data_IF_897177932515
#
_entry.id   IF_897177932515
#
_cell.length_a   1.000
_cell.length_b   1.000
_cell.length_c   1.000
_cell.angle_alpha   90.00
_cell.angle_beta   90.00
_cell.angle_gamma   90.00
#
_symmetry.space_group_name_H-M   'P 1'
#
loop_
_entity.id
_entity.type
_entity.pdbx_description
1 polymer ?
#
# COMPACT_ATOMS: atom_id res chain seq x y z
N UNK A 1 5.78 12.53 -18.34
CA UNK A 1 6.67 11.90 -18.02
C UNK A 1 6.54 10.21 -19.19
N UNK A 2 7.49 10.36 -19.82
CA UNK A 2 7.41 9.20 -20.89
C UNK A 2 8.52 7.98 -20.54
N UNK A 3 9.01 6.80 -20.13
CA UNK A 3 9.54 6.34 -19.43
C UNK A 3 9.97 4.91 -20.56
N UNK A 4 10.95 5.05 -21.28
CA UNK A 4 11.43 3.77 -22.13
C UNK A 4 11.71 2.44 -20.96
N UNK A 5 11.18 1.61 -20.05
CA UNK A 5 11.67 0.97 -19.26
C UNK A 5 12.39 0.21 -20.22
N UNK A 6 12.22 -1.01 -21.30
CA UNK A 6 13.38 -1.25 -22.19
C UNK A 6 14.61 -0.88 -21.97
N UNK A 7 15.17 0.43 -22.60
CA UNK A 7 16.28 0.72 -22.27
C UNK A 7 16.63 1.73 -21.27
N UNK A 8 15.67 1.98 -20.08
CA UNK A 8 16.51 1.86 -18.83
C UNK A 8 17.03 0.65 -18.09
N UNK A 9 16.28 -0.48 -18.35
CA UNK A 9 16.54 -1.46 -17.47
C UNK A 9 17.97 -2.24 -18.40
N UNK A 10 17.88 -1.98 -19.58
CA UNK A 10 19.38 -2.48 -20.31
C UNK A 10 20.20 -1.63 -19.47
N UNK A 11 20.10 -0.25 -19.56
CA UNK A 11 20.98 0.42 -18.79
C UNK A 11 21.58 -0.21 -17.67
N UNK A 12 20.73 -0.43 -16.95
CA UNK A 12 20.84 -0.49 -15.68
C UNK A 12 21.79 -2.40 -15.66
N UNK A 13 21.24 -3.15 -16.39
CA UNK A 13 21.92 -4.28 -16.20
C UNK A 13 23.43 -3.93 -16.76
N UNK A 14 23.37 -3.32 -17.83
CA UNK A 14 25.52 -3.34 -18.50
C UNK A 14 25.97 -2.85 -17.64
N UNK A 15 25.42 -1.09 -16.75
CA UNK A 15 25.68 -1.03 -15.80
C UNK A 15 26.40 -1.83 -14.45
N UNK A 16 25.39 -3.07 -14.10
CA UNK A 16 25.50 -3.63 -13.24
C UNK A 16 26.94 -4.90 -13.72
N UNK A 17 26.77 -5.65 -14.81
CA UNK A 17 27.77 -6.40 -15.66
C UNK A 17 29.15 -5.85 -15.65
N UNK A 18 29.32 -4.30 -16.02
CA UNK A 18 30.48 -4.05 -15.88
C UNK A 18 30.66 -3.72 -14.80
N UNK A 19 30.08 -3.25 -13.79
CA UNK A 19 30.96 -3.18 -12.04
C UNK A 19 31.25 -4.83 -11.63
N UNK A 20 30.44 -5.84 -12.20
CA UNK A 20 30.42 -7.08 -11.60
C UNK A 20 32.01 -7.64 -12.30
N UNK A 21 31.65 -7.84 -13.38
CA UNK A 21 32.54 -8.48 -14.64
C UNK A 21 31.63 -9.51 -14.70
N UNK A 22 30.40 -9.88 -14.04
CA UNK A 22 29.43 -11.07 -14.36
C UNK A 22 28.27 -10.97 -15.05
N UNK A 23 27.44 -11.87 -15.58
CA UNK A 23 26.67 -11.54 -16.47
C UNK A 23 25.38 -11.71 -15.37
N UNK A 24 24.48 -10.93 -15.69
CA UNK A 24 22.85 -10.89 -15.04
C UNK A 24 22.13 -11.63 -14.69
N UNK A 25 21.66 -12.54 -13.71
CA UNK A 25 21.12 -13.38 -13.52
C UNK A 25 19.48 -12.77 -14.13
N UNK A 26 19.14 -12.19 -13.32
CA UNK A 26 17.87 -11.71 -13.04
C UNK A 26 17.51 -10.18 -13.00
N UNK A 27 16.49 -9.24 -13.02
CA UNK A 27 16.33 -8.26 -12.63
C UNK A 27 14.79 -8.34 -11.78
N UNK A 28 14.57 -8.07 -10.66
CA UNK A 28 13.63 -7.97 -9.77
C UNK A 28 13.27 -6.43 -9.73
N UNK A 29 11.39 -6.70 -10.66
CA UNK A 29 11.42 -4.99 -10.15
C UNK A 29 9.69 -4.98 -9.71
N UNK A 30 10.22 -4.01 -8.46
CA UNK A 30 9.13 -4.04 -7.49
C UNK A 30 8.01 -2.86 -7.46
N UNK A 31 6.75 -2.83 -7.83
CA UNK A 31 5.65 -2.23 -7.74
C UNK A 31 4.49 -2.51 -7.01
N UNK A 32 3.48 -1.79 -6.76
CA UNK A 32 2.41 -1.95 -5.97
C UNK A 32 1.39 -1.83 -7.05
N UNK A 33 0.51 -2.81 -7.02
CA UNK A 33 -0.88 -3.55 -7.99
C UNK A 33 -2.05 -3.49 -7.07
N UNK A 34 -3.01 -2.87 -7.84
CA UNK A 34 -4.36 -2.43 -6.82
C UNK A 34 -4.82 -3.65 -6.90
N UNK A 35 -5.70 -4.55 -5.75
CA UNK A 35 -5.77 -5.95 -5.62
C UNK A 35 -4.87 -7.07 -5.82
N UNK A 36 -3.53 -6.63 -6.60
CA UNK A 36 -2.56 -7.47 -6.84
C UNK A 36 -3.03 -7.88 -8.30
N UNK A 37 -3.49 -6.85 -8.92
CA UNK A 37 -3.92 -7.12 -10.70
C UNK A 37 -2.56 -6.10 -10.81
N UNK A 38 -1.73 -6.68 -12.23
CA UNK A 38 -0.94 -5.44 -12.83
C UNK A 38 -1.90 -5.02 -13.57
N UNK A 39 -1.44 -3.75 -13.99
CA UNK A 39 -2.00 -2.46 -14.77
C UNK A 39 -1.17 -2.79 -16.39
N UNK A 40 -1.57 -1.98 -17.41
CA UNK A 40 -0.93 -2.48 -18.56
C UNK A 40 0.63 -2.57 -19.21
N UNK A 41 0.77 -0.97 -17.86
CA UNK A 41 2.30 -0.47 -17.69
C UNK A 41 3.01 -2.24 -17.20
N UNK A 42 3.14 -2.23 -15.91
CA UNK A 42 3.23 -3.25 -15.39
C UNK A 42 3.38 -4.95 -15.91
N UNK A 43 2.34 -4.38 -16.51
CA UNK A 43 1.98 -6.56 -17.69
C UNK A 43 3.21 -6.24 -18.37
N UNK A 44 3.56 -4.73 -19.51
CA UNK A 44 4.94 -4.54 -20.54
C UNK A 44 6.31 -4.93 -19.70
N UNK A 45 6.54 -4.10 -18.91
CA UNK A 45 7.59 -4.57 -17.62
C UNK A 45 7.77 -5.46 -17.67
N UNK A 46 7.00 -6.56 -16.90
CA UNK A 46 6.75 -7.90 -16.68
C UNK A 46 7.38 -8.86 -17.79
N UNK A 47 7.16 -8.61 -18.73
CA UNK A 47 7.04 -9.17 -19.78
C UNK A 47 8.35 -9.09 -20.53
N UNK A 48 9.47 -7.91 -20.21
CA UNK A 48 10.79 -7.51 -20.52
C UNK A 48 11.50 -8.49 -20.39
N UNK A 49 12.90 -9.52 -20.92
CA UNK A 49 13.49 -10.04 -20.60
C UNK A 49 14.58 -9.95 -19.45
N UNK A 50 14.51 -10.99 -19.07
CA UNK A 50 15.10 -10.94 -17.11
C UNK A 50 13.97 -10.83 -16.74
N UNK A 51 13.32 -10.12 -16.50
CA UNK A 51 12.65 -9.17 -15.57
C UNK A 51 11.82 -10.34 -15.05
N UNK A 52 11.56 -9.80 -13.57
CA UNK A 52 10.34 -10.63 -12.87
C UNK A 52 9.76 -9.13 -12.09
N UNK A 53 8.65 -9.15 -12.35
CA UNK A 53 7.60 -8.29 -11.90
C UNK A 53 7.28 -8.42 -10.42
N UNK A 54 7.15 -8.10 -9.32
CA UNK A 54 6.90 -8.77 -7.80
C UNK A 54 6.14 -7.68 -7.43
N UNK A 55 4.67 -7.32 -7.68
CA UNK A 55 3.98 -6.70 -6.73
C UNK A 55 3.36 -6.81 -5.59
N UNK A 56 3.31 -5.63 -4.72
CA UNK A 56 3.17 -5.22 -3.34
C UNK A 56 1.65 -5.22 -3.33
N UNK A 57 1.19 -5.01 -2.21
CA UNK A 57 -0.32 -4.54 -2.33
C UNK A 57 -0.63 -3.00 -1.68
N UNK A 58 -2.06 -2.84 -2.18
CA UNK A 58 -2.31 -0.99 -1.78
C UNK A 58 -2.45 -1.33 -0.27
N UNK A 59 -2.25 -0.31 0.68
CA UNK A 59 -2.95 -0.22 1.89
C UNK A 59 -4.53 0.15 1.32
N UNK A 60 -5.58 0.41 2.23
CA UNK A 60 -6.92 0.71 2.17
C UNK A 60 -6.83 2.14 1.78
N UNK A 61 -6.38 3.16 2.11
CA UNK A 61 -5.76 4.28 1.87
C UNK A 61 -5.05 4.74 0.49
N UNK A 62 -4.91 4.15 0.03
CA UNK A 62 -4.24 3.48 -1.25
C UNK A 62 -2.95 4.61 -0.96
N UNK A 63 -2.09 4.05 -0.14
CA UNK A 63 -0.81 4.33 -0.03
C UNK A 63 -0.03 3.00 -0.61
N UNK A 64 1.04 2.71 -0.69
CA UNK A 64 1.79 2.20 -1.42
C UNK A 64 2.42 1.45 0.06
N UNK A 65 1.96 0.14 0.60
CA UNK A 65 2.41 -0.54 1.25
C UNK A 65 3.33 -2.17 1.31
N UNK A 66 4.35 -2.37 1.49
CA UNK A 66 5.01 -3.08 1.50
C UNK A 66 5.57 -3.74 0.20
N UNK A 67 5.99 -2.67 -0.12
CA UNK A 67 7.24 -2.99 -1.62
C UNK A 67 8.87 -3.03 -1.13
N UNK A 68 9.06 -2.35 0.39
CA UNK A 68 9.95 -2.38 1.10
C UNK A 68 10.07 -3.67 1.84
N UNK A 69 9.23 -4.06 2.64
CA UNK A 69 9.61 -5.48 3.27
C UNK A 69 9.43 -6.41 2.51
N UNK A 70 8.70 -6.51 0.85
CA UNK A 70 8.64 -7.62 0.17
C UNK A 70 10.81 -7.17 -0.68
N UNK A 71 11.19 -6.17 -1.10
CA UNK A 71 12.21 -6.31 -0.78
C UNK A 71 13.21 -6.81 -0.02
N UNK A 72 13.03 -6.13 1.10
CA UNK A 72 14.25 -6.95 1.84
C UNK A 72 13.94 -8.12 2.15
N UNK A 73 12.91 -8.84 1.90
CA UNK A 73 12.84 -10.50 2.36
C UNK A 73 13.16 -11.21 1.02
N UNK A 74 13.06 -10.46 0.14
CA UNK A 74 13.89 -10.94 -0.77
C UNK A 74 15.00 -11.52 -0.53
N UNK A 75 16.14 -10.50 -0.80
CA UNK A 75 16.71 -9.99 -0.97
C UNK A 75 17.49 -10.92 0.10
N UNK A 76 17.42 -10.91 1.62
CA UNK A 76 17.29 -11.68 2.91
C UNK A 76 17.44 -13.49 2.02
N UNK A 77 16.03 -13.73 1.23
CA UNK A 77 15.46 -14.83 1.14
C UNK A 77 17.13 -15.70 -0.30
N UNK A 78 17.62 -14.16 -1.07
CA UNK A 78 18.18 -14.63 -2.46
C UNK A 78 19.59 -15.08 -1.65
N UNK A 79 20.01 -14.80 -0.63
CA UNK A 79 21.46 -14.16 0.25
C UNK A 79 21.20 -15.60 0.77
N UNK A 80 20.76 -16.22 1.78
CA UNK A 80 20.39 -17.04 2.46
C UNK A 80 20.62 -18.66 1.16
N UNK A 81 20.18 -18.44 0.27
CA UNK A 81 19.96 -19.36 -0.70
C UNK A 81 21.30 -19.74 -1.82
N UNK A 82 22.29 -18.80 -0.87
CA UNK A 82 23.52 -18.37 -1.99
C UNK A 82 23.04 -18.33 -3.60
N UNK A 83 22.27 -17.61 -3.99
CA UNK A 83 21.91 -17.56 -5.33
C UNK A 83 22.80 -16.71 -6.23
N UNK A 84 23.63 -15.53 -5.72
CA UNK A 84 24.06 -14.40 -6.30
C UNK A 84 25.30 -14.35 -5.09
N UNK A 85 26.23 -13.57 -6.14
CA UNK A 85 27.75 -13.15 -5.18
C UNK A 85 27.06 -11.53 -4.76
N UNK A 86 26.91 -11.44 -5.52
CA UNK A 86 26.47 -9.70 -5.68
C UNK A 86 24.95 -9.18 -5.71
N UNK A 87 24.47 -8.21 -5.37
CA UNK A 87 23.24 -7.92 -5.45
C UNK A 87 23.27 -6.31 -5.59
N UNK A 88 22.80 -5.78 -6.64
CA UNK A 88 22.66 -3.91 -7.48
C UNK A 88 21.33 -3.86 -6.83
N UNK A 89 21.09 -3.06 -5.52
CA UNK A 89 20.01 -2.36 -5.42
C UNK A 89 19.97 -0.74 -5.78
N UNK A 90 18.51 -0.82 -6.63
CA UNK A 90 18.09 0.42 -6.79
C UNK A 90 16.78 1.29 -5.83
N UNK A 91 17.58 1.80 -4.86
CA UNK A 91 16.66 2.01 -4.19
C UNK A 91 17.13 2.73 -3.43
N UNK A 92 16.59 4.08 -2.53
CA UNK A 92 16.70 5.83 -2.01
C UNK A 92 16.59 5.29 -0.17
N UNK A 93 15.70 3.99 0.10
CA UNK A 93 14.81 3.75 1.53
C UNK A 93 15.74 3.74 2.99
N UNK A 94 15.33 3.98 3.86
CA UNK A 94 16.03 4.06 5.13
C UNK A 94 15.95 2.31 5.28
N UNK A 95 14.41 1.73 5.04
CA UNK A 95 14.06 0.79 5.73
C UNK A 95 14.28 -0.42 4.71
N UNK A 96 15.67 -0.31 3.98
CA UNK A 96 16.17 -1.80 3.58
C UNK A 96 17.20 -1.94 4.61
N UNK A 97 17.83 -0.82 5.09
CA UNK A 97 19.27 -1.12 5.96
C UNK A 97 19.30 -2.34 6.14
N UNK A 98 18.34 -3.44 7.18
CA UNK A 98 18.44 -4.07 8.51
C UNK A 98 18.33 -5.30 7.12
N UNK A 99 18.04 -5.34 6.32
CA UNK A 99 18.04 -6.35 4.96
C UNK A 99 19.27 -6.35 4.20
N UNK A 100 20.02 -5.27 3.88
CA UNK A 100 20.95 -5.21 3.12
C UNK A 100 22.26 -5.76 4.51
N UNK A 101 22.34 -5.31 5.65
CA UNK A 101 23.03 -5.82 6.86
C UNK A 101 23.08 -7.18 6.97
N UNK A 102 21.74 -8.14 6.93
CA UNK A 102 21.29 -9.33 7.15
C UNK A 102 22.22 -10.27 6.14
N UNK A 103 21.48 -9.72 4.25
CA UNK A 103 22.36 -10.41 3.36
C UNK A 103 24.18 -9.97 3.24
N UNK A 104 24.35 -9.38 3.15
CA UNK A 104 26.03 -9.64 4.15
C UNK A 104 26.08 -10.42 4.71
N UNK A 105 25.60 -10.57 5.99
CA UNK A 105 26.36 -11.55 6.99
C UNK A 105 26.05 -12.98 6.00
N UNK A 106 25.38 -13.77 5.42
CA UNK A 106 25.35 -14.57 4.11
C UNK A 106 26.02 -14.44 3.04
N UNK A 107 27.16 -13.60 3.43
CA UNK A 107 28.20 -13.23 2.22
C UNK A 107 28.16 -12.66 1.00
N UNK A 108 27.11 -11.85 0.81
CA UNK A 108 26.97 -11.65 -0.80
C UNK A 108 27.06 -10.00 -0.27
N UNK A 109 27.78 -9.66 -1.69
CA UNK A 109 27.75 -8.21 -1.97
C UNK A 109 26.88 -7.23 -2.06
N UNK A 110 26.62 -5.83 -1.36
CA UNK A 110 25.12 -5.46 -1.79
C UNK A 110 25.84 -4.03 -2.26
N UNK A 111 25.64 -3.51 -3.52
CA UNK A 111 26.05 -2.26 -4.03
C UNK A 111 24.53 -1.61 -4.52
N UNK A 112 24.55 -0.80 -4.17
CA UNK A 112 23.53 0.27 -4.11
C UNK A 112 23.86 1.43 -5.51
N UNK A 113 22.94 1.60 -6.39
CA UNK A 113 22.89 2.67 -7.62
C UNK A 113 21.64 3.39 -7.70
N UNK A 114 22.86 4.43 -7.61
CA UNK A 114 22.24 6.07 -7.17
C UNK A 114 22.07 6.44 -8.46
N UNK A 115 20.76 7.18 -8.74
CA UNK A 115 20.47 8.07 -9.74
C UNK A 115 21.69 9.59 -9.26
N UNK A 116 22.25 10.35 -10.85
CA UNK A 116 22.57 11.50 -9.91
C UNK A 116 21.54 12.45 -10.01
N UNK A 117 21.99 13.59 -9.27
CA UNK A 117 21.11 14.72 -9.50
C UNK A 117 21.60 15.73 -9.87
N UNK A 118 21.14 16.90 -10.24
CA UNK A 118 21.22 18.03 -10.81
C UNK A 118 22.27 18.78 -9.98
N UNK A 119 23.89 18.25 -10.04
CA UNK A 119 24.49 19.30 -9.79
C UNK A 119 25.82 18.19 -9.06
N UNK A 120 25.60 16.85 -9.59
CA UNK A 120 26.67 15.61 -9.29
C UNK A 120 26.98 14.97 -7.83
N UNK A 121 26.30 15.52 -7.23
CA UNK A 121 25.49 14.33 -5.98
C UNK A 121 24.69 13.82 -5.92
N UNK A 122 24.94 12.29 -5.55
CA UNK A 122 24.02 11.51 -5.53
C UNK A 122 22.87 12.12 -4.44
N UNK A 123 21.62 12.21 -5.19
CA UNK A 123 20.36 12.56 -4.60
C UNK A 123 19.44 11.25 -4.10
N UNK A 124 18.76 11.61 -2.65
CA UNK A 124 17.75 10.44 -2.51
C UNK A 124 18.00 9.00 -2.47
N UNK A 125 19.62 8.79 -1.53
CA UNK A 125 19.77 7.91 -0.60
C UNK A 125 19.83 8.25 0.93
N UNK A 126 19.03 7.25 1.32
CA UNK A 126 19.71 7.18 2.88
C UNK A 126 20.98 7.06 3.66
N UNK A 127 21.56 8.11 4.49
CA UNK A 127 23.08 8.14 4.86
C UNK A 127 22.99 6.61 5.51
N UNK A 128 22.24 6.12 5.87
CA UNK A 128 22.06 4.44 6.74
C UNK A 128 21.96 3.59 6.01
N UNK A 129 21.31 3.39 4.66
CA UNK A 129 21.52 3.01 3.46
C UNK A 129 22.73 2.71 3.19
N UNK A 130 23.31 3.52 2.92
CA UNK A 130 24.93 4.24 2.48
C UNK A 130 26.03 3.63 3.52
N UNK A 131 25.63 3.88 4.47
CA UNK A 131 26.79 2.77 5.51
C UNK A 131 26.53 1.35 5.90
N UNK A 132 25.17 0.87 5.72
CA UNK A 132 25.42 -0.50 5.30
C UNK A 132 25.73 -1.13 4.21
N UNK A 133 25.28 -0.62 2.79
CA UNK A 133 25.91 -1.24 1.58
C UNK A 133 27.34 -1.12 1.48
N UNK A 134 28.00 -1.88 0.64
CA UNK A 134 29.56 -1.99 0.12
C UNK A 134 29.41 -1.42 -0.43
N UNK A 135 29.54 -0.87 -1.32
CA UNK A 135 29.52 0.67 -2.38
C UNK A 135 28.37 1.10 -2.67
N UNK A 136 28.02 2.34 -3.19
CA UNK A 136 27.36 3.28 -3.53
C UNK A 136 27.93 3.52 -5.67
N UNK A 137 27.40 3.35 -6.41
CA UNK A 137 27.99 3.22 -7.23
C UNK A 137 26.63 4.32 -8.48
N UNK A 138 27.13 5.89 -8.68
CA UNK A 138 26.47 6.41 -9.80
C UNK A 138 26.05 6.03 -11.00
N UNK A 139 24.58 5.73 -11.30
CA UNK A 139 24.90 5.59 -12.69
C UNK A 139 24.86 6.77 -13.61
N UNK A 140 25.36 6.57 -14.80
CA UNK A 140 25.07 7.68 -16.05
C UNK A 140 23.99 8.57 -16.28
N UNK A 141 23.92 9.99 -15.80
CA UNK A 141 22.92 10.54 -15.87
C UNK A 141 22.52 10.98 -17.36
N UNK A 142 23.27 10.87 -18.50
CA UNK A 142 23.51 10.76 -20.02
C UNK A 142 22.47 9.82 -20.18
N UNK A 143 22.56 8.93 -19.99
CA UNK A 143 21.72 7.12 -20.32
C UNK A 143 20.64 6.90 -19.80
N UNK A 144 20.78 7.35 -18.46
CA UNK A 144 19.01 7.86 -17.89
C UNK A 144 17.97 8.56 -18.47
N UNK A 145 18.61 10.20 -18.76
CA UNK A 145 18.05 11.05 -19.75
C UNK A 145 17.70 10.53 -20.81
N UNK A 146 18.28 10.10 -21.74
CA UNK A 146 17.61 9.04 -23.20
C UNK A 146 16.52 8.74 -22.63
N UNK A 147 16.52 7.34 -21.58
CA UNK A 147 15.28 6.45 -21.01
C UNK A 147 14.26 7.33 -20.89
N UNK A 148 14.58 8.74 -19.90
CA UNK A 148 13.10 9.07 -19.33
C UNK A 148 12.98 10.31 -20.09
N UNK A 149 12.17 10.36 -21.21
CA UNK A 149 11.76 11.26 -22.17
C UNK A 149 10.62 12.53 -21.01
N UNK A 150 11.07 13.68 -20.95
CA UNK A 150 10.31 14.53 -20.72
C UNK A 150 9.39 15.23 -21.39
N UNK A 151 8.50 14.74 -21.32
CA UNK A 151 7.14 15.08 -21.99
C UNK A 151 6.88 16.53 -21.89
N UNK A 152 7.32 17.76 -22.21
CA UNK A 152 7.15 18.84 -22.48
C UNK A 152 5.42 19.04 -22.41
N UNK A 153 4.60 18.77 -21.73
CA UNK A 153 3.33 19.17 -22.20
C UNK A 153 3.49 20.74 -22.96
N UNK A 154 2.95 20.67 -24.07
CA UNK A 154 2.48 22.64 -24.98
C UNK A 154 1.34 23.04 -23.61
N UNK A 155 1.96 23.80 -22.81
CA UNK A 155 1.16 24.84 -22.41
C UNK A 155 -0.23 25.08 -23.57
N UNK A 156 -1.13 24.73 -22.98
CA UNK A 156 -1.94 24.99 -24.04
C UNK A 156 -2.28 26.38 -24.29
N UNK A 157 -2.61 26.92 -25.51
CA UNK A 157 -2.52 28.70 -25.17
C UNK A 157 -3.23 29.53 -24.22
N UNK A 158 -2.73 30.16 -24.18
CA UNK A 158 -4.05 31.32 -23.04
C UNK A 158 -5.42 31.30 -24.03
N UNK A 159 -6.08 31.45 -23.23
CA UNK A 159 -7.83 31.20 -24.09
C UNK A 159 -7.78 32.78 -24.63
N UNK A 160 -7.81 32.66 -26.14
CA UNK A 160 -7.62 34.17 -26.75
C UNK A 160 -8.98 34.45 -26.64
N UNK A 161 -9.34 36.00 -26.74
CA UNK A 161 -10.56 36.26 -26.20
C UNK A 161 -11.55 36.26 -27.33
N UNK A 162 -12.90 36.52 -26.61
CA UNK A 162 -14.01 35.36 -27.76
C UNK A 162 -14.02 36.92 -28.98
N UNK A 163 -13.61 35.87 -29.71
CA UNK A 163 -14.13 36.83 -31.05
C UNK A 163 -15.62 36.23 -31.31
N UNK A 164 -16.43 37.55 -31.76
CA UNK A 164 -17.74 37.76 -32.43
C UNK A 164 -18.03 37.08 -33.28
N UNK A 165 -18.63 35.60 -33.50
CA UNK A 165 -19.56 34.68 -34.26
C UNK A 165 -20.67 35.37 -34.61
N UNK A 166 -20.92 34.99 -35.59
CA UNK A 166 -22.47 35.64 -36.05
C UNK A 166 -23.38 34.42 -36.29
N UNK A 167 -24.67 34.77 -36.03
CA UNK A 167 -26.00 33.74 -35.76
C UNK A 167 -25.63 32.45 -36.78
N UNK A 168 -25.57 31.25 -36.55
CA UNK A 168 -25.50 30.09 -37.21
C UNK A 168 -27.07 29.18 -37.17
N UNK A 169 -27.91 28.74 -37.65
CA UNK A 169 -29.11 28.00 -37.17
C UNK A 169 -29.48 26.96 -35.68
N UNK A 170 -30.36 27.10 -35.15
CA UNK A 170 -30.71 26.49 -33.73
C UNK A 170 -30.84 25.02 -34.45
N UNK A 171 -30.17 23.96 -34.05
CA UNK A 171 -30.75 22.78 -33.77
C UNK A 171 -31.51 22.29 -32.93
N UNK A 172 -32.69 21.48 -33.91
CA UNK A 172 -34.07 21.30 -32.59
C UNK A 172 -33.72 19.98 -31.67
N UNK A 173 -34.19 20.39 -30.31
CA UNK A 173 -34.54 19.62 -29.10
C UNK A 173 -34.83 18.38 -29.39
N UNK A 174 -34.44 17.25 -28.85
CA UNK A 174 -35.31 15.75 -29.17
C UNK A 174 -35.96 15.53 -27.79
N UNK A 175 -37.44 14.91 -28.12
CA UNK A 175 -38.39 15.20 -27.37
C UNK A 175 -38.07 14.02 -26.35
N UNK A 176 -38.80 14.31 -25.07
CA UNK A 176 -38.96 13.38 -24.14
C UNK A 176 -39.36 12.23 -24.19
N UNK A 177 -38.42 10.62 -23.63
CA UNK A 177 -39.10 10.44 -23.70
C UNK A 177 -39.84 9.49 -22.91
N UNK A 178 -40.97 8.75 -22.90
CA UNK A 178 -42.32 8.35 -22.16
C UNK A 178 -42.43 7.51 -21.20
N UNK A 179 -42.75 7.11 -20.18
CA UNK A 179 -43.02 6.03 -19.39
C UNK A 179 -42.74 4.71 -19.99
N UNK A 180 -43.31 4.57 -21.05
CA UNK A 180 -44.26 3.52 -21.93
C UNK A 180 -42.59 2.61 -21.97
N UNK A 181 -41.66 3.16 -22.51
CA UNK A 181 -40.66 2.67 -23.23
C UNK A 181 -39.61 2.04 -21.74
N UNK A 182 -39.19 2.17 -21.23
CA UNK A 182 -38.37 1.47 -19.87
C UNK A 182 -39.46 0.17 -19.64
N UNK A 183 -40.57 -0.03 -20.02
CA UNK A 183 -41.43 -1.27 -19.60
C UNK A 183 -41.09 -2.47 -20.73
N UNK A 184 -40.85 -1.78 -21.82
CA UNK A 184 -40.47 -2.73 -22.85
C UNK A 184 -39.12 -3.57 -22.57
N UNK A 185 -38.32 -2.71 -22.18
CA UNK A 185 -36.65 -3.32 -21.75
C UNK A 185 -36.57 -4.68 -21.10
N UNK A 186 -37.44 -4.23 -19.68
CA UNK A 186 -37.88 -4.78 -18.75
C UNK A 186 -37.73 -6.38 -19.15
N UNK A 187 -38.86 -6.28 -19.69
CA UNK A 187 -39.33 -7.72 -20.43
C UNK A 187 -38.18 -8.40 -21.43
N UNK A 188 -37.39 -8.09 -22.03
CA UNK A 188 -36.46 -8.38 -22.74
C UNK A 188 -35.28 -9.13 -21.81
N UNK A 189 -35.24 -8.60 -20.92
CA UNK A 189 -33.59 -9.09 -20.03
C UNK A 189 -34.45 -10.26 -19.15
N UNK A 190 -35.63 -10.81 -19.36
CA UNK A 190 -36.20 -12.32 -18.81
C UNK A 190 -35.55 -13.41 -19.22
N UNK A 191 -35.09 -13.50 -20.56
CA UNK A 191 -34.79 -14.59 -21.48
C UNK A 191 -33.64 -14.89 -22.02
N UNK A 192 -32.64 -14.04 -20.74
CA UNK A 192 -30.90 -14.95 -21.10
C UNK A 192 -30.88 -15.97 -20.27
N UNK A 193 -29.94 -17.24 -21.41
CA UNK A 193 -29.69 -18.55 -20.30
C UNK A 193 -28.63 -17.60 -19.06
N UNK A 194 -29.19 -18.40 -18.13
CA UNK A 194 -28.14 -18.59 -16.88
C UNK A 194 -26.38 -18.88 -17.39
N UNK A 195 -25.98 -18.34 -16.34
CA UNK A 195 -24.27 -18.41 -16.49
C UNK A 195 -24.25 -18.79 -15.44
N UNK A 196 -22.93 -20.44 -15.28
CA UNK A 196 -22.77 -21.36 -14.25
C UNK A 196 -22.10 -20.48 -13.28
N UNK A 197 -22.69 -21.06 -12.11
CA UNK A 197 -21.93 -20.15 -10.41
C UNK A 197 -21.00 -21.04 -10.25
N UNK A 198 -19.48 -20.20 -9.74
CA UNK A 198 -18.36 -20.92 -9.29
C UNK A 198 -18.59 -21.46 -7.70
N UNK A 199 -18.76 -22.64 -7.85
CA UNK A 199 -18.82 -23.29 -7.03
C UNK A 199 -17.51 -23.31 -5.80
N UNK A 200 -17.45 -22.27 -4.46
CA UNK A 200 -16.47 -22.37 -3.92
C UNK A 200 -15.77 -24.19 -2.98
N UNK A 201 -15.06 -24.67 -3.50
CA UNK A 201 -14.01 -25.45 -2.93
C UNK A 201 -13.22 -25.14 -1.72
N UNK A 202 -13.98 -25.73 -0.25
CA UNK A 202 -12.90 -25.47 0.90
C UNK A 202 -11.38 -26.13 0.40
N UNK A 203 -10.74 -25.14 0.30
CA UNK A 203 -8.95 -25.95 -0.12
C UNK A 203 -8.05 -25.71 1.38
N UNK A 204 -8.78 -25.92 2.58
CA UNK A 204 -7.77 -25.87 3.94
C UNK A 204 -8.99 -25.86 4.95
N UNK A 205 -9.18 -27.04 5.42
CA UNK A 205 -9.88 -27.50 6.71
C UNK A 205 -8.41 -27.39 8.01
N UNK A 206 -8.14 -26.06 8.18
CA UNK A 206 -7.02 -26.22 9.63
C UNK A 206 -7.95 -26.86 11.00
N UNK A 207 -6.98 -28.10 11.03
CA UNK A 207 -7.88 -28.86 12.68
C UNK A 207 -7.51 -27.68 13.48
N UNK A 208 -8.40 -27.43 14.58
CA UNK A 208 -8.28 -26.51 15.88
C UNK A 208 -7.85 -27.52 16.69
N UNK A 209 -6.99 -27.50 16.90
CA UNK A 209 -6.50 -28.55 18.20
C UNK A 209 -4.96 -28.28 18.39
N UNK A 210 -3.65 -27.59 17.82
CA UNK A 210 -3.00 -27.10 18.54
C UNK A 210 -2.84 -26.19 19.11
N UNK A 211 -2.05 -25.64 20.13
CA UNK A 211 -2.16 -24.88 21.36
C UNK A 211 -0.88 -24.12 20.52
N UNK A 212 -1.57 -22.42 20.71
CA UNK A 212 -0.79 -21.48 19.74
C UNK A 212 0.48 -21.31 20.79
N UNK A 213 1.67 -21.81 20.20
CA UNK A 213 2.82 -21.02 21.59
C UNK A 213 2.80 -19.90 20.83
N UNK A 214 2.43 -19.27 21.87
CA UNK A 214 2.94 -17.44 22.08
C UNK A 214 4.05 -17.12 22.34
N UNK A 215 5.02 -16.31 21.89
CA UNK A 215 6.25 -16.05 22.19
C UNK A 215 5.86 -15.47 23.64
N UNK A 216 6.93 -15.41 24.34
CA UNK A 216 7.00 -14.39 25.61
C UNK A 216 6.71 -12.89 25.72
N UNK A 217 4.80 -12.90 26.32
CA UNK A 217 4.67 -12.01 27.27
C UNK A 217 5.28 -10.60 27.01
N UNK A 218 4.62 -9.74 26.22
CA UNK A 218 4.69 -8.30 26.62
C UNK A 218 3.65 -7.91 27.76
N UNK A 219 4.12 -7.04 28.86
CA UNK A 219 3.06 -7.15 30.30
C UNK A 219 1.85 -6.77 29.61
N UNK A 220 0.86 -7.68 29.03
CA UNK A 220 -0.43 -7.85 28.52
C UNK A 220 -1.84 -6.94 30.09
N UNK A 221 -0.86 -7.47 31.48
CA UNK A 221 -1.05 -7.46 32.56
C UNK A 221 -1.13 -5.71 32.87
N UNK A 222 -0.11 -4.78 32.13
CA UNK A 222 -0.71 -3.37 33.07
C UNK A 222 -1.35 -3.00 31.99
N UNK A 223 -1.50 -2.98 30.36
CA UNK A 223 -2.41 -2.40 29.77
C UNK A 223 -3.88 -2.77 30.31
N UNK A 224 -4.22 -4.05 30.52
CA UNK A 224 -5.48 -4.21 31.14
C UNK A 224 -5.93 -3.81 32.34
N UNK A 225 -5.00 -2.92 33.25
CA UNK A 225 -6.23 -2.16 33.97
C UNK A 225 -6.05 -0.74 33.76
N UNK A 226 -4.86 -0.21 32.84
CA UNK A 226 -4.91 1.31 32.34
C UNK A 226 -6.39 1.21 31.84
N UNK A 227 -6.64 0.06 30.22
CA UNK A 227 -7.71 0.02 29.96
C UNK A 227 -8.80 0.09 30.53
N UNK A 228 -9.39 -0.62 31.72
CA UNK A 228 -10.43 -0.54 32.56
C UNK A 228 -10.45 1.12 32.58
N UNK A 229 -9.57 1.59 33.25
CA UNK A 229 -9.77 3.25 33.87
C UNK A 229 -10.02 3.76 33.25
N UNK A 230 -9.45 3.36 31.46
CA UNK A 230 -10.14 4.79 30.46
C UNK A 230 -11.52 3.96 30.05
N UNK A 231 -11.84 2.96 30.42
CA UNK A 231 -13.42 2.79 29.71
C UNK A 231 -14.40 3.81 30.74
N UNK A 232 -14.29 3.23 32.11
CA UNK A 232 -14.88 3.63 33.40
C UNK A 232 -15.01 5.35 33.54
N UNK A 233 -13.83 6.01 32.78
CA UNK A 233 -14.06 7.47 32.80
C UNK A 233 -14.86 7.88 31.49
N UNK A 234 -14.79 7.42 30.08
CA UNK A 234 -15.25 7.19 29.63
C UNK A 234 -17.28 7.11 29.53
N UNK A 235 -16.99 6.03 30.02
CA UNK A 235 -18.87 5.87 30.48
C UNK A 235 -19.12 6.67 31.60
N UNK A 236 -18.69 6.98 32.45
CA UNK A 236 -19.07 8.09 33.72
C UNK A 236 -19.47 9.44 32.92
N UNK A 237 -18.30 10.02 31.44
CA UNK A 237 -18.44 10.94 31.29
C UNK A 237 -19.33 10.99 29.38
N UNK A 238 -19.78 9.95 29.64
CA UNK A 238 -20.92 10.07 28.43
C UNK A 238 -22.09 9.83 29.40
N UNK A 239 -22.21 9.07 30.56
CA UNK A 239 -23.81 8.86 31.53
C UNK A 239 -23.91 10.82 31.96
N UNK A 240 -22.77 11.25 32.23
CA UNK A 240 -23.11 12.75 32.71
C UNK A 240 -23.34 13.72 31.50
N UNK A 241 -22.82 13.37 30.33
CA UNK A 241 -23.34 14.75 29.34
C UNK A 241 -24.23 13.61 28.19
N UNK A 242 -25.05 12.13 28.30
CA UNK A 242 -25.72 11.80 27.34
C UNK A 242 -27.31 12.52 27.55
N UNK A 243 -27.82 12.80 26.33
CA UNK A 243 -28.91 12.90 26.08
C UNK A 243 -29.89 11.52 26.22
N UNK A 244 -30.95 11.77 26.60
CA UNK A 244 -32.20 10.17 26.66
C UNK A 244 -31.87 9.93 25.08
N UNK A 245 -31.76 10.28 24.18
CA UNK A 245 -31.99 9.74 22.46
C UNK A 245 -30.47 8.98 22.88
N UNK A 246 -29.31 9.60 22.91
CA UNK A 246 -28.33 8.97 22.46
C UNK A 246 -28.25 7.78 23.48
N UNK A 247 -28.94 7.51 24.83
CA UNK A 247 -28.67 6.82 25.45
C UNK A 247 -29.52 5.54 24.34
N UNK A 248 -30.74 5.79 23.96
CA UNK A 248 -31.68 4.96 23.37
C UNK A 248 -30.81 4.14 21.99
N UNK A 249 -29.89 5.13 21.48
CA UNK A 249 -29.33 4.98 20.25
C UNK A 249 -27.98 3.90 20.43
N UNK A 250 -27.29 4.22 21.61
CA UNK A 250 -26.56 3.33 21.85
C UNK A 250 -27.03 1.85 22.28
N UNK A 251 -27.99 1.48 22.81
CA UNK A 251 -29.12 0.73 22.67
C UNK A 251 -29.26 -0.25 22.03
N UNK A 252 -29.85 0.27 20.88
CA UNK A 252 -30.38 0.08 19.54
C UNK A 252 -29.18 -0.35 18.60
N UNK A 253 -27.65 0.32 18.52
CA UNK A 253 -26.41 -0.20 17.82
C UNK A 253 -26.00 -1.25 18.55
N UNK A 254 -26.24 -2.09 19.47
CA UNK A 254 -25.68 -3.47 19.72
C UNK A 254 -25.79 -4.38 18.59
N UNK A 255 -24.31 -5.41 18.38
CA UNK A 255 -23.34 -5.01 19.06
C UNK A 255 -22.22 -4.17 18.55
N UNK A 256 -22.87 -3.15 17.70
CA UNK A 256 -21.61 -1.87 17.34
C UNK A 256 -21.17 -0.70 17.95
N UNK A 257 -20.35 -0.36 18.37
CA UNK A 257 -20.10 1.01 19.10
C UNK A 257 -20.09 2.59 18.57
N UNK A 258 -20.89 3.50 18.70
CA UNK A 258 -21.21 5.02 17.62
C UNK A 258 -19.99 5.07 18.09
N UNK A 259 -19.95 5.98 16.50
CA UNK A 259 -18.15 6.39 16.39
C UNK A 259 -17.71 7.51 17.23
N UNK A 260 -18.56 8.12 17.77
CA UNK A 260 -18.14 9.45 18.79
C UNK A 260 -17.74 9.04 19.96
N UNK A 261 -18.44 7.52 20.28
CA UNK A 261 -17.72 6.95 21.60
C UNK A 261 -16.01 6.38 21.22
N UNK A 262 -16.45 5.74 20.25
CA UNK A 262 -15.20 5.08 19.72
C UNK A 262 -14.14 5.88 19.62
N UNK A 263 -14.41 7.22 19.28
CA UNK A 263 -13.06 7.96 18.95
C UNK A 263 -12.79 8.81 20.71
N UNK A 264 -13.40 8.95 21.42
CA UNK A 264 -13.49 9.64 22.89
C UNK A 264 -12.38 8.26 23.59
N UNK A 265 -12.67 7.03 23.50
CA UNK A 265 -12.25 5.56 23.81
C UNK A 265 -10.72 5.53 23.02
N UNK A 266 -10.55 5.84 22.19
CA UNK A 266 -9.34 5.81 21.51
C UNK A 266 -8.30 6.66 22.00
N UNK A 267 -9.19 8.19 22.10
CA UNK A 267 -8.28 9.15 22.54
C UNK A 267 -7.53 9.15 23.99
N UNK A 268 -8.32 8.55 24.62
CA UNK A 268 -8.41 8.48 26.21
C UNK A 268 -7.29 7.61 26.51
N UNK A 269 -8.01 6.55 25.83
CA UNK A 269 -6.53 4.94 25.44
C UNK A 269 -5.38 5.63 24.83
N UNK A 270 -5.14 6.14 24.22
CA UNK A 270 -3.82 7.17 23.18
C UNK A 270 -3.17 7.93 25.04
N UNK A 271 -4.02 8.61 25.22
CA UNK A 271 -2.56 9.75 26.54
C UNK A 271 -2.66 8.78 27.41
N UNK A 272 -3.72 7.84 27.83
CA UNK A 272 -3.24 6.65 28.93
C UNK A 272 -1.71 5.96 28.95
N UNK A 273 -1.68 5.15 27.95
CA UNK A 273 -0.64 4.46 27.30
C UNK A 273 0.32 5.42 27.04
N UNK A 274 0.81 6.63 26.68
CA UNK A 274 1.33 7.46 26.21
C UNK A 274 1.90 6.86 24.66
N UNK A 275 0.82 6.27 23.40
CA UNK A 275 1.20 6.35 22.50
C UNK A 275 0.62 6.77 21.50
N UNK A 276 1.31 7.12 20.47
CA UNK A 276 0.81 8.16 19.37
C UNK A 276 -0.12 6.91 18.44
N UNK A 277 -0.10 5.92 18.69
CA UNK A 277 -1.22 4.97 17.96
C UNK A 277 -1.43 3.63 18.76
N UNK A 278 -2.67 3.22 19.08
CA UNK A 278 -3.51 2.02 19.79
C UNK A 278 -3.39 1.12 18.84
N UNK A 279 -2.56 -0.03 19.51
CA UNK A 279 -2.34 -1.19 18.24
C UNK A 279 -3.79 -2.02 18.42
N UNK A 280 -4.20 -2.46 17.28
CA UNK A 280 -4.88 -3.05 16.88
C UNK A 280 -6.13 -4.37 18.14
N UNK A 281 -4.78 -4.87 18.82
CA UNK A 281 -5.55 -5.73 19.98
C UNK A 281 -6.18 -5.57 21.00
N UNK A 282 -5.48 -3.93 21.54
CA UNK A 282 -5.74 -2.95 21.93
C UNK A 282 -7.40 -2.50 21.85
N UNK A 283 -7.19 -2.05 20.56
CA UNK A 283 -8.60 -1.42 20.26
C UNK A 283 -9.90 -2.27 20.31
N UNK A 284 -9.70 -3.95 20.34
CA UNK A 284 -10.36 -4.90 20.34
C UNK A 284 -10.89 -5.09 21.83
N UNK A 285 -9.52 -4.98 22.76
CA UNK A 285 -10.38 -5.23 23.97
C UNK A 285 -10.88 -4.30 25.14
N UNK A 286 -10.72 -2.79 24.40
CA UNK A 286 -11.54 -1.37 24.86
C UNK A 286 -12.79 -1.43 24.30
N UNK A 287 -13.70 -1.92 23.00
CA UNK A 287 -14.68 -1.98 22.53
C UNK A 287 -15.03 -3.31 23.40
N UNK A 288 -14.42 -4.62 24.02
CA UNK A 288 -15.00 -5.74 24.45
C UNK A 288 -15.82 -4.94 25.90
N UNK A 289 -14.50 -4.40 26.37
CA UNK A 289 -14.18 -3.92 27.85
C UNK A 289 -15.52 -2.98 28.32
N UNK A 290 -15.65 -2.48 27.16
CA UNK A 290 -16.82 -0.96 27.46
C UNK A 290 -18.19 -1.70 27.37
N UNK A 291 -18.41 -2.75 26.52
CA UNK A 291 -19.93 -3.76 27.12
C UNK A 291 -19.54 -4.45 27.87
N UNK A 292 -18.75 -5.20 28.16
CA UNK A 292 -19.00 -5.95 29.60
C UNK A 292 -19.17 -4.70 30.66
N UNK A 293 -18.41 -3.87 31.06
CA UNK A 293 -18.65 -2.81 31.96
C UNK A 293 -20.04 -1.63 32.17
N UNK A 294 -20.52 -1.75 30.67
CA UNK A 294 -22.27 -0.85 30.40
C UNK A 294 -22.93 -2.19 30.84
N UNK A 295 -22.54 -3.56 30.87
CA UNK A 295 -23.83 -4.37 31.02
C UNK A 295 -23.56 -5.22 32.84
N UNK A 296 -22.89 -4.89 33.18
CA UNK A 296 -22.81 -4.70 34.53
C UNK A 296 -23.03 -3.39 35.54
N UNK A 297 -23.14 -2.46 35.27
CA UNK A 297 -23.91 -1.04 35.66
C UNK A 297 -24.97 -0.92 35.37
#
# INVERSE_FOLDING_TARGET
>A
MNVDYPCLINTLIDAAEELSGLPILRVHWYDSARHGVPDSQQERIGELAKVKLRLGRFGYDGEQKGVDLRIGLDLVTHARNNTSDVFFLVSGDDDLTEAVEEAQVHGVEVVVLAVPATGGKSHGVSRHLLRAADDLHTIDGTAIDKAVLKVERQTAPPPEEPVTAKPGPIPQKPAARTPLDVAAAAAAARNAPAAPQPSGVLAYSSTTGSVSHVMPEYDLAEDDATIDGVVDRVLVAFRESATPEQLQQLKQARPSIPPDIDRALLLDASEALDRYTVDESVRYRLRARFWEMHDEK
#
